data_IF_529674668283
#
_entry.id   IF_529674668283
#
_cell.length_a   1.000
_cell.length_b   1.000
_cell.length_c   1.000
_cell.angle_alpha   90.00
_cell.angle_beta   90.00
_cell.angle_gamma   90.00
#
_symmetry.space_group_name_H-M   'P 1'
#
loop_
_entity.id
_entity.type
_entity.pdbx_description
1 polymer ?
#
# COMPACT_ATOMS: atom_id res chain seq x y z
N UNK A 1 -6.14 1.11 -20.87
CA UNK A 1 -5.06 1.09 -19.94
C UNK A 1 -5.91 0.26 -19.16
N UNK A 2 -7.19 0.05 -19.08
CA UNK A 2 -8.02 -0.05 -17.29
C UNK A 2 -8.11 -1.53 -16.87
N UNK A 3 -8.36 -1.97 -18.36
CA UNK A 3 -8.42 -3.29 -18.55
C UNK A 3 -8.44 -4.20 -18.64
N UNK A 4 -6.59 -3.76 -18.78
CA UNK A 4 -5.45 -5.07 -18.59
C UNK A 4 -4.98 -5.68 -17.37
N UNK A 5 -5.31 -4.90 -16.29
CA UNK A 5 -4.97 -5.38 -14.88
C UNK A 5 -5.49 -6.43 -14.64
N UNK A 6 -7.06 -6.58 -14.65
CA UNK A 6 -8.04 -7.68 -13.72
C UNK A 6 -7.89 -9.13 -15.22
N UNK A 7 -8.05 -9.05 -15.83
CA UNK A 7 -8.04 -10.21 -16.96
C UNK A 7 -6.62 -9.98 -17.03
N UNK A 8 -5.54 -9.96 -16.83
CA UNK A 8 -3.94 -9.92 -16.45
C UNK A 8 -3.52 -10.83 -15.16
N UNK A 9 -4.86 -10.26 -13.77
CA UNK A 9 -5.03 -11.41 -13.00
C UNK A 9 -5.17 -12.97 -12.95
N UNK A 10 -6.30 -12.63 -13.92
CA UNK A 10 -6.70 -13.85 -14.08
C UNK A 10 -5.77 -15.14 -15.05
N UNK A 11 -5.26 -14.52 -15.71
CA UNK A 11 -3.84 -15.10 -15.89
C UNK A 11 -2.47 -15.74 -15.37
N UNK A 12 -2.22 -14.34 -14.61
CA UNK A 12 -0.65 -14.11 -13.98
C UNK A 12 -1.18 -14.90 -12.16
N UNK A 13 -2.03 -14.89 -11.41
CA UNK A 13 -2.51 -15.17 -9.93
C UNK A 13 -1.98 -16.65 -9.96
N UNK A 14 -2.82 -17.69 -11.10
CA UNK A 14 -2.37 -18.87 -10.83
C UNK A 14 -0.64 -19.38 -11.58
N UNK A 15 -0.01 -18.47 -12.29
CA UNK A 15 0.86 -18.90 -12.73
C UNK A 15 2.44 -18.57 -11.18
N UNK A 16 2.22 -17.84 -10.95
CA UNK A 16 3.04 -17.79 -9.43
C UNK A 16 2.95 -18.75 -8.43
N UNK A 17 1.94 -19.76 -8.14
CA UNK A 17 1.68 -20.81 -7.17
C UNK A 17 2.30 -22.20 -7.89
N UNK A 18 2.55 -21.94 -8.84
CA UNK A 18 3.86 -23.60 -9.36
C UNK A 18 5.17 -23.07 -9.79
N UNK A 19 5.57 -22.24 -9.52
CA UNK A 19 7.41 -21.88 -8.60
C UNK A 19 7.55 -22.23 -7.92
N UNK A 20 6.70 -22.17 -6.43
CA UNK A 20 7.17 -21.99 -5.27
C UNK A 20 7.84 -23.48 -4.63
N UNK A 21 7.87 -24.90 -5.20
CA UNK A 21 7.76 -26.00 -4.64
C UNK A 21 9.36 -26.64 -4.72
N UNK A 22 10.30 -25.64 -5.76
CA UNK A 22 11.79 -26.37 -5.00
C UNK A 22 12.64 -24.65 -5.22
N UNK A 23 13.19 -24.96 -3.44
CA UNK A 23 14.49 -24.44 -3.19
C UNK A 23 14.87 -24.23 -1.78
N UNK A 24 15.42 -25.20 -1.72
CA UNK A 24 15.71 -25.18 0.29
C UNK A 24 16.98 -23.89 0.38
N UNK A 25 16.48 -23.68 1.68
CA UNK A 25 17.83 -23.30 2.65
C UNK A 25 18.22 -21.94 2.73
N UNK A 26 18.01 -21.17 3.65
CA UNK A 26 19.12 -20.47 4.36
C UNK A 26 18.21 -19.44 5.91
N UNK A 27 17.84 -20.41 6.74
CA UNK A 27 17.73 -19.13 7.66
C UNK A 27 18.60 -18.75 8.37
N UNK A 28 18.85 -16.99 8.91
CA UNK A 28 19.51 -16.79 9.37
C UNK A 28 19.00 -15.91 10.01
N UNK A 29 18.77 -15.97 11.79
CA UNK A 29 18.62 -14.88 12.45
C UNK A 29 19.42 -14.54 12.92
N UNK A 30 18.67 -13.13 12.73
CA UNK A 30 19.76 -11.58 13.63
C UNK A 30 18.71 -11.29 14.91
N UNK A 31 18.61 -11.62 15.91
CA UNK A 31 18.68 -11.01 17.31
C UNK A 31 19.79 -10.40 17.58
N UNK A 32 19.45 -9.31 17.73
CA UNK A 32 20.64 -8.68 18.64
C UNK A 32 19.85 -7.07 19.31
N UNK A 33 20.00 -7.68 20.88
CA UNK A 33 20.21 -6.43 21.78
C UNK A 33 19.79 -4.90 21.49
N UNK A 34 18.43 -4.82 22.05
CA UNK A 34 18.09 -3.49 23.00
C UNK A 34 18.27 -3.51 24.27
N UNK A 35 19.30 -3.34 24.93
CA UNK A 35 19.35 -3.10 26.01
C UNK A 35 19.03 -1.33 26.23
N UNK A 36 18.29 -1.49 27.35
CA UNK A 36 17.92 0.00 27.52
C UNK A 36 18.36 0.56 29.04
N UNK A 37 19.05 0.98 28.59
CA UNK A 37 19.59 1.81 30.01
C UNK A 37 18.71 3.30 30.50
N UNK A 38 18.02 3.02 31.30
CA UNK A 38 17.75 3.81 31.98
C UNK A 38 18.66 4.70 33.18
N UNK A 39 18.95 5.75 32.77
CA UNK A 39 19.66 6.88 33.72
C UNK A 39 19.39 8.37 33.27
N UNK A 40 18.17 8.29 34.38
CA UNK A 40 17.95 10.07 34.86
C UNK A 40 18.73 10.87 35.66
N UNK A 41 19.71 11.50 34.90
CA UNK A 41 20.69 12.73 35.86
C UNK A 41 20.50 13.84 34.92
N UNK A 42 20.12 15.18 35.06
CA UNK A 42 20.14 16.22 34.47
C UNK A 42 21.88 16.88 34.32
N UNK A 43 22.25 16.31 33.39
CA UNK A 43 23.86 17.07 33.07
C UNK A 43 23.61 18.31 32.56
N UNK A 44 24.22 19.46 33.50
CA UNK A 44 24.88 21.07 32.99
C UNK A 44 25.31 21.00 31.83
N UNK A 45 25.01 20.77 30.43
CA UNK A 45 25.69 21.14 28.76
C UNK A 45 27.10 21.81 28.92
N UNK A 46 27.51 22.88 30.10
CA UNK A 46 28.66 23.67 30.18
C UNK A 46 29.59 22.97 30.25
N UNK A 47 29.89 21.60 30.69
CA UNK A 47 31.17 20.84 31.09
C UNK A 47 31.56 20.26 29.79
N UNK A 48 30.74 19.76 28.94
CA UNK A 48 30.97 18.62 28.07
C UNK A 48 31.85 19.21 26.92
N UNK A 49 31.92 20.72 26.92
CA UNK A 49 32.90 21.40 25.52
C UNK A 49 34.54 21.19 25.43
N UNK A 50 34.85 21.23 27.21
CA UNK A 50 36.54 20.98 27.07
C UNK A 50 37.41 19.53 27.34
N UNK A 51 36.69 18.03 26.78
CA UNK A 51 37.50 17.32 27.10
C UNK A 51 37.46 16.62 25.77
N UNK A 52 37.28 16.79 24.80
CA UNK A 52 37.75 16.30 23.46
C UNK A 52 38.68 16.52 22.17
N UNK A 53 40.01 17.17 22.86
CA UNK A 53 40.62 17.10 21.97
C UNK A 53 41.98 17.36 22.73
N UNK A 54 42.57 15.70 22.81
CA UNK A 54 43.58 16.10 23.34
C UNK A 54 45.33 16.52 21.71
N UNK A 55 45.71 17.05 22.32
CA UNK A 55 47.26 17.34 21.95
C UNK A 55 47.38 16.78 20.27
N UNK A 56 47.97 18.07 20.12
CA UNK A 56 49.01 18.27 18.71
C UNK A 56 48.97 19.29 17.96
N UNK A 57 49.14 20.79 18.47
CA UNK A 57 49.42 21.91 17.81
C UNK A 57 50.12 22.82 18.87
N UNK A 58 50.68 23.21 18.92
CA UNK A 58 51.20 24.46 19.48
C UNK A 58 51.60 25.49 18.57
N UNK A 59 50.90 25.73 17.69
CA UNK A 59 50.86 27.36 17.56
C UNK A 59 49.47 28.25 16.56
N UNK A 60 48.68 28.67 17.88
CA UNK A 60 47.91 29.64 17.26
C UNK A 60 46.94 30.06 18.36
N UNK A 61 47.74 30.44 19.35
CA UNK A 61 47.15 31.72 20.61
C UNK A 61 46.28 32.95 20.28
N UNK A 62 46.38 33.36 19.04
CA UNK A 62 45.56 34.65 18.57
C UNK A 62 44.36 33.76 17.94
N UNK A 63 44.11 33.12 17.37
CA UNK A 63 42.96 33.03 16.83
C UNK A 63 42.10 32.31 18.08
N UNK A 64 42.26 31.44 18.95
CA UNK A 64 41.33 30.91 19.49
C UNK A 64 40.90 32.06 20.66
N UNK A 65 41.49 33.37 21.42
CA UNK A 65 41.12 34.28 21.58
C UNK A 65 40.06 34.80 20.84
N UNK A 66 40.36 35.12 19.44
CA UNK A 66 39.43 36.04 19.12
C UNK A 66 37.99 35.04 18.49
N UNK A 67 38.19 33.88 18.73
CA UNK A 67 36.99 32.74 18.78
C UNK A 67 36.06 32.64 20.17
N UNK A 68 36.37 33.10 20.92
CA UNK A 68 36.18 33.21 22.17
C UNK A 68 35.35 34.24 22.83
N UNK A 69 36.27 35.37 22.16
CA UNK A 69 35.63 36.63 21.99
C UNK A 69 34.24 37.11 21.40
N UNK A 70 34.18 36.60 19.91
CA UNK A 70 33.21 36.48 19.11
C UNK A 70 32.29 35.59 19.67
N UNK A 71 32.29 34.69 20.53
CA UNK A 71 31.51 33.63 20.96
C UNK A 71 30.72 34.22 22.11
N UNK A 72 31.56 35.17 23.26
CA UNK A 72 30.90 35.84 24.24
C UNK A 72 30.36 37.44 23.86
N UNK A 73 30.85 37.51 22.82
CA UNK A 73 30.01 39.13 21.93
C UNK A 73 28.55 38.48 21.87
N UNK A 74 28.10 37.41 20.98
CA UNK A 74 27.29 36.90 20.26
C UNK A 74 26.29 36.51 21.40
N UNK A 75 27.02 35.48 22.78
CA UNK A 75 26.33 35.29 23.67
C UNK A 75 25.10 36.57 24.61
N UNK A 76 26.38 37.73 25.19
CA UNK A 76 25.76 38.45 24.92
C UNK A 76 24.73 39.74 24.59
N UNK A 77 24.86 39.50 23.12
CA UNK A 77 23.90 39.90 22.14
C UNK A 77 23.05 39.35 22.13
N UNK A 78 22.47 37.72 21.90
CA UNK A 78 21.32 37.22 22.66
C UNK A 78 20.79 37.14 23.80
N UNK A 79 21.42 37.50 25.00
CA UNK A 79 20.90 37.70 26.44
C UNK A 79 20.65 39.02 26.29
N UNK A 80 21.27 40.21 25.90
CA UNK A 80 20.29 41.90 25.70
C UNK A 80 19.28 41.58 24.61
N UNK A 81 19.42 40.89 23.63
CA UNK A 81 18.09 41.13 22.96
C UNK A 81 16.62 40.21 23.69
N UNK A 82 16.90 39.00 24.73
CA UNK A 82 16.25 38.62 25.38
C UNK A 82 15.70 39.34 26.64
N UNK A 83 16.73 39.77 27.29
CA UNK A 83 16.24 40.83 28.21
C UNK A 83 15.29 42.14 28.04
N UNK A 84 15.56 42.69 26.72
CA UNK A 84 14.98 43.83 26.39
C UNK A 84 13.32 43.19 25.79
N UNK A 85 13.38 42.07 25.36
CA UNK A 85 11.66 40.87 25.27
C UNK A 85 11.23 40.86 26.19
N UNK A 86 11.80 40.31 27.04
CA UNK A 86 11.28 40.37 28.51
C UNK A 86 10.66 41.50 28.99
N UNK A 87 11.06 42.63 28.67
CA UNK A 87 10.74 44.36 29.57
C UNK A 87 9.36 44.59 28.80
N UNK A 88 9.79 43.95 27.67
CA UNK A 88 8.32 44.74 26.92
C UNK A 88 6.81 44.01 26.96
N UNK A 89 7.38 42.97 27.51
CA UNK A 89 5.69 41.55 28.19
C UNK A 89 5.15 41.08 26.63
N UNK A 90 6.45 40.73 25.56
CA UNK A 90 5.62 40.67 24.29
C UNK A 90 4.79 39.26 24.84
N UNK A 91 4.14 38.90 24.12
CA UNK A 91 3.56 37.37 23.70
C UNK A 91 4.77 36.40 22.99
N UNK A 92 4.49 35.16 23.01
CA UNK A 92 5.36 34.34 22.41
C UNK A 92 5.35 34.11 20.73
N UNK A 93 4.34 34.58 20.09
CA UNK A 93 4.14 34.77 19.04
C UNK A 93 4.73 36.39 18.38
N UNK A 94 4.20 37.38 19.27
CA UNK A 94 5.26 38.80 19.18
C UNK A 94 6.64 38.39 18.64
N UNK A 95 7.24 37.79 19.88
CA UNK A 95 8.83 37.93 20.08
C UNK A 95 9.32 36.60 18.31
N UNK A 96 8.34 35.63 18.49
CA UNK A 96 8.45 35.04 17.10
C UNK A 96 8.76 35.49 15.53
N UNK A 97 7.25 36.18 15.74
CA UNK A 97 7.50 37.79 14.63
C UNK A 97 8.44 38.36 14.79
N UNK A 98 9.35 38.93 15.31
CA UNK A 98 10.13 39.96 15.87
C UNK A 98 11.57 39.54 15.64
N UNK A 99 11.97 38.38 15.41
CA UNK A 99 13.01 37.23 15.50
C UNK A 99 13.40 37.39 14.19
N UNK A 100 12.38 37.67 13.04
CA UNK A 100 12.38 37.22 11.71
C UNK A 100 13.19 35.78 11.39
N UNK A 101 12.70 34.57 11.80
CA UNK A 101 13.16 33.41 11.55
C UNK A 101 13.06 32.82 9.78
N UNK A 102 12.33 33.69 9.15
CA UNK A 102 11.69 33.32 7.70
C UNK A 102 10.77 32.60 7.74
N UNK A 103 10.23 32.35 6.30
CA UNK A 103 9.14 31.91 5.89
C UNK A 103 8.56 30.57 5.85
N UNK A 104 9.72 29.45 6.09
CA UNK A 104 10.19 28.12 6.33
C UNK A 104 10.43 27.94 7.79
N UNK A 105 9.77 26.45 8.25
CA UNK A 105 10.47 26.22 9.39
C UNK A 105 11.64 25.15 9.25
N UNK A 106 12.00 25.33 8.35
CA UNK A 106 13.41 24.44 8.60
C UNK A 106 14.85 25.20 7.76
N UNK A 107 14.58 26.53 7.52
CA UNK A 107 15.35 27.54 7.53
C UNK A 107 15.01 28.43 8.88
N UNK A 108 14.20 28.45 9.69
CA UNK A 108 14.00 28.85 10.96
C UNK A 108 14.94 27.82 12.25
N UNK A 109 14.35 26.25 12.04
CA UNK A 109 15.56 25.26 12.88
C UNK A 109 17.13 25.43 12.76
N UNK A 110 17.29 26.13 11.93
CA UNK A 110 18.87 26.18 11.68
C UNK A 110 19.31 27.20 11.75
N UNK A 111 18.52 28.57 12.40
CA UNK A 111 18.85 29.98 13.16
C UNK A 111 19.07 29.97 14.90
N UNK A 112 20.32 30.36 14.92
CA UNK A 112 20.74 30.42 16.32
C UNK A 112 19.33 31.45 17.13
N UNK A 113 18.97 32.55 16.90
CA UNK A 113 17.66 33.42 17.19
C UNK A 113 16.10 32.41 17.43
N UNK A 114 16.61 30.99 17.07
CA UNK A 114 15.52 30.12 17.52
C UNK A 114 15.57 29.78 19.18
N UNK A 115 16.95 29.97 19.78
CA UNK A 115 17.07 29.61 20.99
C UNK A 115 16.91 31.05 21.95
N UNK A 116 16.35 32.31 21.43
CA UNK A 116 16.23 32.76 22.18
C UNK A 116 14.78 32.75 22.12
N UNK A 117 13.85 32.59 21.31
CA UNK A 117 12.65 32.15 21.08
C UNK A 117 12.10 30.89 22.62
N UNK A 118 12.80 29.79 22.44
CA UNK A 118 12.93 29.00 23.05
C UNK A 118 13.23 29.47 25.15
N UNK A 119 14.28 30.19 25.32
CA UNK A 119 14.50 30.55 26.36
C UNK A 119 13.36 31.49 26.95
N UNK A 120 12.77 32.25 26.18
CA UNK A 120 11.86 33.49 26.57
C UNK A 120 10.40 32.69 26.76
N UNK A 121 9.99 31.73 25.89
CA UNK A 121 9.46 30.59 26.17
C UNK A 121 9.36 29.52 27.76
N UNK A 122 10.60 29.19 27.74
CA UNK A 122 10.99 28.98 29.31
C UNK A 122 10.67 29.73 30.56
N UNK A 123 11.15 31.33 30.19
CA UNK A 123 11.12 31.90 31.27
C UNK A 123 9.66 32.54 31.38
N UNK A 124 8.72 32.51 30.40
CA UNK A 124 7.21 33.07 30.05
C UNK A 124 6.12 31.58 31.22
N UNK A 125 6.68 30.20 30.90
CA UNK A 125 6.72 29.36 31.94
C UNK A 125 6.77 29.35 33.35
N UNK A 126 7.76 29.68 33.59
CA UNK A 126 8.35 30.04 34.85
C UNK A 126 7.81 30.95 35.68
N UNK A 127 7.16 31.99 34.48
CA UNK A 127 6.41 33.13 35.43
C UNK A 127 4.46 32.85 35.48
N UNK A 128 4.83 32.35 34.62
CA UNK A 128 2.71 31.88 34.66
C UNK A 128 2.85 30.21 34.27
N UNK A 129 3.20 28.87 35.21
CA UNK A 129 2.70 28.03 35.56
C UNK A 129 1.68 27.35 34.65
N UNK A 130 0.51 27.82 35.27
CA UNK A 130 -1.18 27.68 35.11
C UNK A 130 -1.42 27.83 33.69
N UNK A 131 -0.39 28.67 32.60
CA UNK A 131 -0.79 28.78 31.43
C UNK A 131 0.34 28.68 30.71
N UNK A 132 1.16 27.81 30.55
CA UNK A 132 2.30 27.10 29.81
C UNK A 132 2.03 27.37 28.73
N UNK A 133 3.31 27.40 27.69
CA UNK A 133 3.68 27.93 26.21
C UNK A 133 4.38 26.68 25.84
N UNK A 134 3.93 25.73 24.57
CA UNK A 134 5.23 24.93 24.34
C UNK A 134 5.93 25.70 22.92
N UNK A 135 7.22 26.02 22.74
CA UNK A 135 7.94 26.25 21.15
C UNK A 135 7.58 25.66 20.26
N UNK A 136 6.90 24.58 19.94
CA UNK A 136 6.05 23.48 19.44
C UNK A 136 4.77 24.21 18.96
N UNK A 137 4.00 24.60 19.98
CA UNK A 137 3.01 25.25 19.60
C UNK A 137 3.10 26.52 19.11
N UNK A 138 4.19 27.33 19.36
CA UNK A 138 3.90 28.69 19.39
C UNK A 138 4.61 28.71 17.54
N UNK A 139 5.44 27.81 17.39
CA UNK A 139 5.80 26.93 15.47
C UNK A 139 4.97 27.08 14.96
N UNK A 140 3.89 25.59 15.72
CA UNK A 140 2.39 25.49 14.55
C UNK A 140 1.49 26.37 14.21
N UNK A 141 1.26 27.93 15.75
CA UNK A 141 0.57 28.69 15.15
C UNK A 141 0.94 29.21 13.80
N UNK A 142 2.19 29.72 13.41
CA UNK A 142 2.87 30.43 12.78
C UNK A 142 2.85 29.87 11.46
N UNK A 143 3.60 28.31 11.39
CA UNK A 143 4.24 28.16 10.31
C UNK A 143 2.66 26.59 9.52
N UNK A 144 2.00 26.40 10.41
CA UNK A 144 1.18 25.13 10.59
C UNK A 144 1.26 24.27 11.09
N UNK A 145 0.50 23.15 11.30
CA UNK A 145 0.72 21.97 12.25
C UNK A 145 0.77 20.99 11.35
N UNK A 146 1.12 20.72 10.29
CA UNK A 146 1.27 19.86 9.14
C UNK A 146 3.02 20.00 8.66
N UNK A 147 3.19 21.62 8.34
CA UNK A 147 4.65 22.12 8.22
C UNK A 147 5.67 21.83 9.28
N UNK A 148 5.52 22.36 10.42
CA UNK A 148 6.42 22.08 11.55
C UNK A 148 6.68 20.46 11.92
N UNK A 149 5.68 19.34 11.97
CA UNK A 149 6.12 18.12 12.15
C UNK A 149 7.05 18.17 10.69
N UNK A 150 6.64 18.03 9.73
CA UNK A 150 7.31 17.72 8.78
C UNK A 150 8.92 18.25 8.43
N UNK A 151 9.05 19.58 8.74
CA UNK A 151 10.52 20.19 9.27
C UNK A 151 11.16 19.22 10.14
N UNK A 152 10.26 18.73 11.47
CA UNK A 152 11.19 18.31 12.68
C UNK A 152 11.58 17.15 12.33
N UNK A 153 11.01 15.68 11.43
CA UNK A 153 11.65 14.68 11.33
C UNK A 153 12.50 14.95 9.94
N UNK A 154 12.50 15.51 9.00
CA UNK A 154 13.39 16.19 8.01
C UNK A 154 14.63 16.84 8.89
N UNK A 155 14.79 17.39 9.96
CA UNK A 155 16.08 18.27 10.38
C UNK A 155 16.51 16.99 11.15
N UNK A 156 15.72 16.07 12.26
CA UNK A 156 16.64 15.10 12.63
C UNK A 156 16.72 13.94 12.15
N UNK A 157 16.41 13.69 10.99
CA UNK A 157 17.08 12.78 9.81
C UNK A 157 18.14 12.81 9.08
N UNK A 158 18.50 14.16 8.69
CA UNK A 158 19.60 14.76 7.84
C UNK A 158 21.09 14.52 8.05
N UNK A 159 21.24 13.66 7.62
CA UNK A 159 22.95 13.70 7.54
C UNK A 159 23.98 14.46 7.69
N UNK A 160 23.53 15.60 7.34
CA UNK A 160 24.27 17.17 6.63
C UNK A 160 23.77 18.08 8.14
N UNK A 161 22.44 17.85 8.28
CA UNK A 161 22.08 18.54 9.86
C UNK A 161 23.48 18.73 10.99
N UNK A 162 23.59 20.07 11.48
CA UNK A 162 24.61 20.32 12.51
C UNK A 162 23.89 19.65 13.71
N UNK A 163 24.62 19.00 14.38
CA UNK A 163 24.29 18.76 15.56
C UNK A 163 23.36 19.29 16.51
N UNK A 164 22.98 20.23 16.88
CA UNK A 164 22.67 21.36 17.47
C UNK A 164 21.13 21.00 16.86
N UNK A 165 20.79 21.25 15.61
CA UNK A 165 19.53 21.21 14.48
C UNK A 165 19.01 19.86 15.08
N UNK A 166 19.66 18.74 14.84
CA UNK A 166 19.01 17.43 15.63
C UNK A 166 18.69 16.95 16.91
N UNK A 167 19.22 17.45 17.87
CA UNK A 167 19.14 17.99 18.79
C UNK A 167 17.80 18.38 19.47
N UNK A 168 17.69 19.54 18.63
CA UNK A 168 16.66 20.65 19.00
C UNK A 168 15.59 19.91 18.21
N UNK A 169 15.51 18.99 17.27
CA UNK A 169 14.46 18.76 15.94
C UNK A 169 13.94 17.49 17.19
N UNK A 170 14.79 16.80 17.89
CA UNK A 170 14.34 15.15 18.75
C UNK A 170 13.66 16.25 19.76
N UNK A 171 14.13 17.40 20.21
CA UNK A 171 13.38 17.82 21.76
C UNK A 171 11.90 18.37 21.04
N UNK A 172 11.41 18.64 20.10
CA UNK A 172 10.51 19.64 19.38
C UNK A 172 9.50 18.59 19.18
N UNK A 173 10.10 17.24 18.41
CA UNK A 173 9.52 16.02 17.99
C UNK A 173 8.76 15.50 19.20
N UNK A 174 9.47 15.55 20.35
CA UNK A 174 8.72 14.82 21.68
C UNK A 174 7.90 15.93 22.61
N UNK A 175 8.34 16.77 22.23
CA UNK A 175 7.17 17.75 22.58
C UNK A 175 5.77 17.98 21.71
N UNK A 176 5.55 17.95 20.61
CA UNK A 176 4.83 17.18 19.90
C UNK A 176 3.98 16.32 20.14
N UNK A 177 4.80 15.09 20.16
CA UNK A 177 3.81 14.20 20.54
C UNK A 177 3.08 14.42 22.31
N UNK A 178 4.05 14.47 22.96
CA UNK A 178 3.50 15.11 24.50
C UNK A 178 2.07 16.55 24.46
N UNK A 179 2.40 17.32 23.50
CA UNK A 179 1.61 17.90 23.13
C UNK A 179 -0.02 18.10 22.87
N UNK A 180 0.02 16.78 21.92
CA UNK A 180 -1.27 15.78 21.52
C UNK A 180 -1.58 15.33 22.21
N UNK A 181 -0.96 14.35 23.29
CA UNK A 181 -1.29 13.55 24.14
C UNK A 181 -2.01 14.32 25.85
N UNK A 182 -1.09 15.39 25.87
CA UNK A 182 -2.14 16.46 26.70
C UNK A 182 -3.41 17.25 26.54
N UNK A 183 -3.65 17.50 25.41
CA UNK A 183 -4.85 18.03 24.29
C UNK A 183 -5.81 17.15 23.96
N UNK A 184 -5.30 15.76 24.57
CA UNK A 184 -6.37 14.26 24.28
C UNK A 184 -7.11 14.18 22.94
N UNK A 185 -6.02 14.15 22.15
CA UNK A 185 -5.51 14.09 20.52
C UNK A 185 -5.83 12.69 20.32
N UNK A 186 -6.77 12.17 19.66
CA UNK A 186 -7.06 11.28 18.61
C UNK A 186 -5.96 10.82 17.98
N UNK A 187 -5.58 9.49 17.67
CA UNK A 187 -4.54 9.04 16.10
C UNK A 187 -5.06 9.50 15.31
N UNK A 188 -6.57 9.42 14.82
CA UNK A 188 -7.41 9.61 13.98
C UNK A 188 -7.38 11.23 13.91
N UNK A 189 -7.26 12.35 14.66
CA UNK A 189 -6.76 13.82 14.61
C UNK A 189 -5.57 14.26 14.27
N UNK A 190 -4.61 13.17 14.90
CA UNK A 190 -3.64 13.72 14.62
C UNK A 190 -2.92 13.49 13.06
N UNK A 191 -3.89 12.43 12.08
CA UNK A 191 -3.62 11.80 11.10
C UNK A 191 -4.50 13.23 10.06
N UNK A 192 -5.24 13.85 10.87
CA UNK A 192 -6.48 14.98 10.18
C UNK A 192 -5.74 16.44 10.21
N UNK A 193 -4.45 16.39 11.43
CA UNK A 193 -3.97 17.65 11.54
C UNK A 193 -2.41 17.82 10.30
N UNK A 194 -2.27 16.78 10.46
CA UNK A 194 -0.70 16.47 9.42
C UNK A 194 -1.35 16.05 8.11
N UNK A 195 -2.49 16.69 7.63
CA UNK A 195 -3.28 16.46 6.69
C UNK A 195 -2.65 15.42 5.37
N UNK A 196 -2.34 13.97 5.89
CA UNK A 196 -1.88 12.86 5.19
C UNK A 196 -3.12 12.14 4.03
N UNK A 197 -4.34 13.01 4.42
CA UNK A 197 -5.38 12.44 3.38
C UNK A 197 -5.45 13.22 2.33
N UNK A 198 -4.50 14.69 2.12
CA UNK A 198 -4.10 15.23 0.96
C UNK A 198 -3.35 15.06 0.54
N UNK A 199 -2.20 14.10 0.84
CA UNK A 199 -1.09 13.75 0.18
C UNK A 199 -1.73 12.83 -0.94
N UNK A 200 -2.49 11.60 -0.72
CA UNK A 200 -3.08 10.69 -1.21
C UNK A 200 -2.27 9.74 -0.73
N UNK A 201 -1.92 8.71 -2.41
CA UNK A 201 -0.79 7.49 -2.09
C UNK A 201 0.57 8.27 -1.26
N UNK A 202 1.09 9.52 -2.00
CA UNK A 202 2.64 10.25 -1.53
C UNK A 202 2.71 9.69 -0.19
N UNK A 203 1.61 9.85 0.74
CA UNK A 203 1.37 9.91 2.17
C UNK A 203 2.23 8.74 2.60
N UNK A 204 2.27 7.28 1.71
CA UNK A 204 2.89 6.69 2.26
C UNK A 204 4.93 6.89 2.40
N UNK A 205 5.12 7.83 2.18
CA UNK A 205 6.38 8.17 2.04
C UNK A 205 6.57 9.50 2.57
N UNK A 206 5.95 9.90 2.99
CA UNK A 206 5.73 11.01 3.96
C UNK A 206 6.39 10.97 5.10
N UNK A 207 7.07 12.08 5.78
CA UNK A 207 7.65 12.13 6.90
C UNK A 207 6.26 12.62 8.23
N UNK A 208 5.29 13.18 7.39
CA UNK A 208 4.65 13.11 8.36
C UNK A 208 3.99 11.54 9.19
N UNK A 209 3.85 10.49 8.01
CA UNK A 209 3.83 9.73 8.42
C UNK A 209 4.48 9.23 9.53
N UNK A 210 5.61 9.39 9.56
CA UNK A 210 6.48 8.94 10.63
C UNK A 210 6.37 8.99 12.18
N UNK A 211 6.41 10.57 12.35
CA UNK A 211 5.51 11.13 13.22
C UNK A 211 3.77 10.98 13.87
N UNK A 212 3.37 10.37 13.10
CA UNK A 212 1.89 9.93 12.99
C UNK A 212 2.35 8.39 14.00
N UNK A 213 3.33 7.60 13.11
CA UNK A 213 3.62 6.14 13.99
C UNK A 213 3.95 5.75 15.03
N UNK A 214 5.11 7.29 15.21
CA UNK A 214 5.66 7.78 16.72
C UNK A 214 4.25 7.85 17.40
N UNK A 215 3.59 8.35 17.23
CA UNK A 215 2.59 8.89 18.14
C UNK A 215 1.68 8.03 18.47
N UNK A 216 1.55 6.74 17.27
CA UNK A 216 0.41 5.53 17.49
C UNK A 216 0.86 4.99 19.19
N UNK A 217 2.47 4.50 18.80
CA UNK A 217 3.35 4.12 20.12
C UNK A 217 3.10 4.79 21.74
N UNK A 218 2.91 6.16 21.57
CA UNK A 218 2.91 6.77 22.92
C UNK A 218 1.70 6.84 23.43
N UNK A 219 0.23 7.05 22.05
CA UNK A 219 -0.65 7.14 22.29
C UNK A 219 -1.33 5.56 22.96
N UNK A 220 -0.63 4.31 22.75
CA UNK A 220 -1.23 3.20 22.87
C UNK A 220 -0.84 2.76 24.19
N UNK A 221 0.71 3.34 24.75
CA UNK A 221 1.51 3.44 25.83
C UNK A 221 0.49 4.07 26.77
N UNK A 222 -0.11 5.27 26.38
CA UNK A 222 -0.92 6.12 27.26
C UNK A 222 -1.96 5.42 27.33
N UNK A 223 -3.01 4.83 26.18
CA UNK A 223 -4.30 4.48 26.68
C UNK A 223 -4.29 3.12 26.04
N UNK A 224 -4.16 1.83 26.92
CA UNK A 224 -3.91 0.35 26.85
C UNK A 224 -5.40 -0.49 26.37
N UNK A 225 -6.39 0.79 26.99
CA UNK A 225 -7.70 0.04 26.62
C UNK A 225 -8.06 0.33 24.89
N UNK A 226 -7.55 1.34 24.16
CA UNK A 226 -7.88 1.92 23.17
C UNK A 226 -6.80 2.06 22.12
N UNK A 227 -6.32 0.70 21.84
CA UNK A 227 -4.59 0.61 21.10
C UNK A 227 -5.21 0.97 19.75
N UNK A 228 -4.71 1.15 19.00
CA UNK A 228 -4.51 1.10 17.40
C UNK A 228 -3.48 1.48 17.20
N UNK A 229 -3.42 0.73 15.69
CA UNK A 229 -1.94 0.66 14.98
C UNK A 229 -2.36 1.16 13.20
N UNK A 230 -1.16 1.55 12.84
CA UNK A 230 -1.01 2.58 11.39
C UNK A 230 -1.66 1.85 10.58
N UNK A 231 -2.44 0.71 10.23
CA UNK A 231 -2.80 0.38 9.37
C UNK A 231 -4.12 0.33 9.60
N UNK A 232 -4.80 0.76 10.89
CA UNK A 232 -6.41 0.95 11.01
C UNK A 232 -6.54 2.43 10.90
N UNK A 233 -5.77 3.14 11.29
CA UNK A 233 -5.51 4.68 11.16
C UNK A 233 -5.39 4.89 9.89
N UNK A 234 -5.01 4.25 9.03
CA UNK A 234 -4.91 4.58 7.40
C UNK A 234 -5.74 4.32 6.84
N UNK A 235 -6.78 3.28 7.21
CA UNK A 235 -7.67 2.86 7.33
C UNK A 235 -9.04 3.78 7.11
N UNK A 236 -9.14 3.82 8.26
CA UNK A 236 -10.04 5.05 8.60
C UNK A 236 -10.24 6.83 7.96
N UNK A 237 -8.46 7.00 7.83
CA UNK A 237 -8.25 8.58 7.46
C UNK A 237 -8.68 8.45 5.88
N UNK A 238 -8.30 7.44 5.16
CA UNK A 238 -8.57 7.36 3.41
C UNK A 238 -9.95 6.75 3.23
N UNK A 239 -11.05 6.42 4.82
CA UNK A 239 -12.19 6.80 4.34
C UNK A 239 -12.81 4.96 3.88
N UNK A 240 -11.65 4.14 4.54
CA UNK A 240 -12.43 2.78 4.89
C UNK A 240 -11.28 1.81 3.64
N UNK A 241 -11.46 0.57 3.98
CA UNK A 241 -10.35 -0.49 3.05
C UNK A 241 -10.54 -0.33 1.97
N UNK A 242 -11.72 -0.10 1.28
CA UNK A 242 -12.13 0.04 -0.57
C UNK A 242 -10.88 1.24 -1.06
N UNK A 243 -10.99 2.27 -0.26
CA UNK A 243 -10.58 3.64 -0.55
C UNK A 243 -8.90 3.47 -0.27
N UNK A 244 -8.62 2.34 0.89
CA UNK A 244 -6.91 2.39 0.64
C UNK A 244 -6.79 1.86 0.24
N UNK A 245 -7.55 0.34 -0.34
CA UNK A 245 -7.06 -0.78 -1.34
C UNK A 245 -6.33 0.52 -2.82
N UNK A 246 -7.72 0.58 -3.39
CA UNK A 246 -7.77 1.91 -4.61
C UNK A 246 -6.30 2.70 -3.93
N UNK A 247 -5.98 2.99 -3.13
CA UNK A 247 -4.50 4.16 -2.90
C UNK A 247 -3.64 2.91 -2.99
N UNK A 248 -3.02 1.79 -2.30
CA UNK A 248 -2.27 1.36 -2.23
C UNK A 248 -1.80 0.62 -3.31
N UNK A 249 -3.36 0.05 -4.39
CA UNK A 249 -2.99 -0.30 -5.96
C UNK A 249 -2.76 1.01 -6.66
N UNK A 250 -2.32 2.49 -6.69
CA UNK A 250 -2.17 3.18 -7.08
C UNK A 250 -0.14 3.70 -6.64
N UNK A 251 -0.46 3.26 -5.51
CA UNK A 251 1.21 3.51 -4.65
C UNK A 251 2.14 2.62 -4.85
N UNK A 252 2.01 1.14 -5.72
CA UNK A 252 2.61 0.12 -6.15
C UNK A 252 3.33 0.18 -7.54
N UNK A 253 2.57 1.38 -8.46
CA UNK A 253 3.07 1.86 -9.35
C UNK A 253 4.46 2.60 -8.99
N UNK A 254 4.77 3.63 -8.02
CA UNK A 254 5.74 4.26 -7.98
C UNK A 254 6.61 3.58 -7.06
N UNK A 255 8.01 3.32 -7.26
CA UNK A 255 9.16 2.74 -6.83
C UNK A 255 9.28 3.46 -5.35
N UNK A 256 8.99 4.38 -5.45
CA UNK A 256 9.59 4.77 -3.39
C UNK A 256 8.17 4.48 -2.59
N UNK A 257 6.91 4.22 -2.90
CA UNK A 257 5.83 3.65 -2.24
C UNK A 257 5.88 2.38 -2.54
N UNK A 258 6.07 1.56 -3.26
CA UNK A 258 5.57 0.28 -3.92
C UNK A 258 6.05 -0.47 -2.67
N UNK A 259 7.22 -0.56 -1.54
CA UNK A 259 7.91 -1.52 -0.55
C UNK A 259 6.25 -1.60 0.49
N UNK A 260 6.02 0.10 1.12
CA UNK A 260 5.11 0.22 2.11
C UNK A 260 4.01 0.13 1.78
N UNK A 261 3.47 0.45 0.56
CA UNK A 261 2.33 -0.34 -0.10
C UNK A 261 1.80 -1.92 -0.44
N UNK A 262 2.84 -2.05 -0.45
CA UNK A 262 2.94 -3.87 -0.09
C UNK A 262 3.14 -4.41 0.98
N UNK A 263 3.83 -3.92 1.99
CA UNK A 263 4.14 -4.17 3.09
C UNK A 263 2.29 -4.06 4.01
N UNK A 264 1.17 -2.56 3.45
CA UNK A 264 0.14 -2.59 4.04
C UNK A 264 -0.69 -3.60 3.34
N UNK A 265 -1.02 -3.46 2.52
CA UNK A 265 -2.10 -4.67 1.63
C UNK A 265 -1.82 -5.66 1.98
N UNK A 266 -0.30 -6.49 2.58
CA UNK A 266 -0.55 -7.75 2.94
C UNK A 266 -0.89 -7.52 4.47
N UNK A 267 -0.82 -6.51 5.51
CA UNK A 267 -1.10 -6.02 6.72
C UNK A 267 -2.81 -6.65 6.66
N UNK A 268 -3.68 -5.68 5.65
CA UNK A 268 -5.37 -5.81 5.57
C UNK A 268 -5.74 -7.30 5.25
N UNK A 269 -4.65 -8.21 3.82
CA UNK A 269 -5.15 -9.53 3.77
C UNK A 269 -4.80 -10.63 5.20
N UNK A 270 -3.68 -10.46 6.04
CA UNK A 270 -3.74 -10.89 7.16
C UNK A 270 -4.42 -10.46 8.77
N UNK A 271 -5.16 -9.23 8.63
CA UNK A 271 -6.22 -8.74 8.86
C UNK A 271 -7.38 -9.60 8.79
N UNK A 272 -7.61 -9.30 7.46
CA UNK A 272 -9.44 -10.29 6.93
C UNK A 272 -9.16 -11.35 7.57
N UNK A 273 -8.07 -12.59 7.13
CA UNK A 273 -7.89 -13.27 7.40
C UNK A 273 -7.66 -13.69 9.41
N UNK A 274 -7.37 -13.24 10.20
CA UNK A 274 -7.76 -13.02 11.63
C UNK A 274 -9.14 -12.92 11.72
N UNK A 275 -9.93 -11.97 11.27
CA UNK A 275 -10.87 -11.77 11.38
C UNK A 275 -11.93 -13.15 10.80
N UNK A 276 -11.46 -13.80 10.13
CA UNK A 276 -12.18 -14.98 9.45
C UNK A 276 -13.40 -14.87 8.39
N UNK A 277 -12.90 -13.42 7.80
CA UNK A 277 -13.95 -13.34 6.69
C UNK A 277 -14.06 -13.82 5.14
N UNK A 278 -15.02 -14.37 5.11
CA UNK A 278 -15.63 -14.85 4.07
C UNK A 278 -15.10 -13.88 3.08
N UNK A 279 -15.45 -14.62 1.23
CA UNK A 279 -14.81 -13.93 0.15
C UNK A 279 -16.56 -12.90 -0.24
N UNK A 280 -17.46 -13.02 -0.16
CA UNK A 280 -18.19 -12.39 -0.26
C UNK A 280 -18.25 -11.06 0.76
N UNK A 281 -17.79 -11.15 2.31
CA UNK A 281 -17.78 -10.09 2.71
C UNK A 281 -16.65 -9.23 2.57
N UNK A 282 -15.38 -9.79 1.88
CA UNK A 282 -14.88 -8.71 1.37
C UNK A 282 -14.30 -8.30 0.02
N UNK A 283 -15.03 -8.55 -0.66
CA UNK A 283 -16.07 -7.95 -1.99
C UNK A 283 -16.76 -6.98 -1.33
N UNK A 284 -17.85 -7.15 -0.48
CA UNK A 284 -18.36 -6.12 0.43
C UNK A 284 -17.60 -4.77 0.83
N UNK A 285 -16.95 -5.21 1.39
CA UNK A 285 -15.50 -4.39 2.35
C UNK A 285 -14.50 -3.45 0.90
N UNK A 286 -14.95 -4.14 0.05
CA UNK A 286 -13.53 -3.96 -1.31
C UNK A 286 -14.92 -2.74 -2.57
N UNK A 287 -15.95 -2.89 -2.16
CA UNK A 287 -17.32 -2.41 -3.06
C UNK A 287 -16.98 -3.03 -4.42
N UNK A 288 -16.83 -4.19 -4.17
CA UNK A 288 -16.85 -5.17 -5.56
C UNK A 288 -18.54 -5.75 -5.77
N UNK A 289 -19.37 -5.16 -5.10
CA UNK A 289 -20.58 -6.01 -5.32
C UNK A 289 -21.80 -4.92 -6.04
N UNK A 290 -21.17 -4.17 -6.82
CA UNK A 290 -22.06 -3.51 -7.89
C UNK A 290 -22.25 -3.06 -9.05
N UNK A 291 -22.62 -4.54 -9.38
CA UNK A 291 -22.34 -5.18 -10.55
C UNK A 291 -21.12 -5.59 -11.38
N UNK A 292 -21.31 -7.29 -12.05
CA UNK A 292 -20.03 -7.72 -12.32
C UNK A 292 -19.17 -6.79 -13.55
N UNK A 293 -20.01 -6.13 -14.32
CA UNK A 293 -18.67 -5.09 -15.41
C UNK A 293 -18.77 -4.23 -14.97
N UNK A 294 -18.75 -3.29 -13.60
CA UNK A 294 -18.02 -2.39 -12.54
C UNK A 294 -16.76 -3.32 -11.92
N UNK A 295 -17.25 -4.39 -11.09
CA UNK A 295 -16.25 -5.55 -10.48
C UNK A 295 -14.73 -5.39 -11.59
N UNK A 296 -14.90 -6.11 -12.59
CA UNK A 296 -14.08 -6.37 -13.28
C UNK A 296 -13.09 -5.86 -14.03
N UNK A 297 -13.38 -4.38 -13.81
CA UNK A 297 -13.14 -2.90 -14.06
C UNK A 297 -12.63 -2.47 -12.64
N UNK A 298 -12.67 -2.88 -11.53
CA UNK A 298 -12.31 -2.11 -10.50
C UNK A 298 -10.65 -2.31 -9.96
N UNK A 299 -9.92 -1.72 -9.48
CA UNK A 299 -8.74 -1.59 -9.19
C UNK A 299 -8.70 -2.42 -7.85
N UNK A 300 -9.43 -2.67 -7.41
CA UNK A 300 -9.28 -2.98 -5.85
C UNK A 300 -9.42 -4.90 -6.22
N UNK A 301 -9.49 -5.21 -7.51
CA UNK A 301 -10.20 -6.58 -7.76
C UNK A 301 -9.15 -7.73 -7.38
N UNK A 302 -7.34 -6.58 -7.62
CA UNK A 302 -5.75 -7.29 -7.34
C UNK A 302 -5.88 -7.79 -5.94
N UNK A 303 -6.30 -6.96 -5.34
CA UNK A 303 -6.40 -7.21 -3.47
C UNK A 303 -7.27 -8.40 -3.05
N UNK A 304 -8.48 -8.55 -3.87
CA UNK A 304 -9.11 -9.72 -3.82
C UNK A 304 -9.59 -11.10 -4.00
N UNK A 305 -8.71 -10.77 -5.20
CA UNK A 305 -7.79 -12.19 -5.72
C UNK A 305 -6.49 -12.60 -4.62
N UNK A 306 -5.67 -11.79 -4.36
CA UNK A 306 -4.62 -12.05 -3.56
C UNK A 306 -5.55 -13.01 -1.85
N UNK A 307 -6.52 -12.16 -1.82
CA UNK A 307 -7.37 -12.61 -0.43
C UNK A 307 -7.99 -14.19 -0.56
N UNK A 308 -8.64 -14.32 -2.00
CA UNK A 308 -9.21 -15.63 -2.39
C UNK A 308 -8.26 -16.83 -2.08
N UNK A 309 -6.75 -16.21 -3.14
CA UNK A 309 -5.97 -16.97 -3.03
C UNK A 309 -5.49 -17.25 -1.44
N UNK A 310 -5.39 -16.93 -0.24
CA UNK A 310 -4.82 -16.54 1.43
C UNK A 310 -6.01 -17.45 1.85
N UNK A 311 -7.29 -16.93 1.65
CA UNK A 311 -8.50 -17.77 1.90
C UNK A 311 -8.27 -19.22 1.36
N UNK A 312 -8.61 -19.66 0.55
CA UNK A 312 -8.02 -21.15 -0.47
C UNK A 312 -7.37 -21.60 0.28
N UNK A 313 -6.03 -20.93 0.33
CA UNK A 313 -4.66 -21.91 1.22
C UNK A 313 -4.93 -21.83 2.80
N UNK A 314 -5.93 -21.44 3.43
CA UNK A 314 -6.43 -21.53 4.66
C UNK A 314 -7.92 -22.88 5.15
N UNK A 315 -8.66 -22.74 3.90
CA UNK A 315 -9.61 -23.49 3.81
C UNK A 315 -9.47 -24.69 3.03
N UNK A 316 -8.56 -25.83 2.88
CA UNK A 316 -8.29 -26.46 1.90
C UNK A 316 -9.87 -27.67 1.29
N UNK A 317 -10.70 -27.82 2.41
CA UNK A 317 -11.46 -28.56 2.64
C UNK A 317 -12.80 -27.81 1.79
N UNK A 318 -12.99 -26.69 1.33
CA UNK A 318 -13.47 -25.87 0.72
C UNK A 318 -13.12 -24.75 -0.17
N UNK A 319 -12.22 -25.03 -0.89
CA UNK A 319 -11.64 -24.07 -1.99
C UNK A 319 -12.31 -23.15 -2.55
N UNK A 320 -12.23 -21.76 -2.91
CA UNK A 320 -12.75 -20.73 -3.63
C UNK A 320 -12.27 -20.02 -4.35
N UNK A 321 -12.05 -20.52 -5.85
CA UNK A 321 -11.86 -19.65 -6.54
C UNK A 321 -12.15 -18.65 -6.91
N UNK A 322 -11.50 -17.12 -7.65
CA UNK A 322 -11.94 -16.21 -7.97
C UNK A 322 -13.02 -16.50 -8.66
N UNK A 323 -13.33 -16.58 -9.77
CA UNK A 323 -14.83 -17.28 -10.34
C UNK A 323 -15.24 -17.44 -9.39
N UNK A 324 -14.91 -18.45 -8.87
CA UNK A 324 -16.44 -19.17 -7.53
C UNK A 324 -16.91 -18.37 -7.00
N UNK A 325 -15.90 -17.28 -6.54
CA UNK A 325 -16.94 -15.72 -5.70
C UNK A 325 -17.41 -14.83 -6.18
N UNK A 326 -16.86 -14.46 -7.48
CA UNK A 326 -18.20 -13.83 -8.07
C UNK A 326 -19.02 -14.55 -8.69
N UNK A 327 -19.03 -15.81 -8.57
CA UNK A 327 -20.61 -16.78 -9.48
C UNK A 327 -21.56 -17.09 -7.91
N UNK A 328 -20.65 -16.62 -7.02
CA UNK A 328 -22.02 -16.64 -5.33
C UNK A 328 -22.12 -15.63 -5.12
N UNK A 329 -22.15 -14.33 -5.78
CA UNK A 329 -23.00 -13.46 -5.88
C UNK A 329 -23.58 -12.62 -7.19
N UNK A 330 -22.72 -13.21 -8.25
CA UNK A 330 -23.62 -12.55 -9.31
C UNK A 330 -24.06 -13.81 -10.21
N UNK A 331 -24.64 -13.98 -11.14
CA UNK A 331 -25.51 -15.03 -11.71
C UNK A 331 -24.07 -15.52 -12.59
N UNK A 332 -24.28 -16.95 -12.97
CA UNK A 332 -23.21 -17.65 -14.01
C UNK A 332 -22.85 -16.85 -15.47
N UNK A 333 -24.16 -16.87 -16.07
CA UNK A 333 -24.44 -16.20 -17.10
C UNK A 333 -23.66 -14.91 -17.27
N UNK A 334 -24.08 -13.74 -16.12
CA UNK A 334 -23.85 -12.70 -16.41
C UNK A 334 -22.14 -12.21 -16.11
N UNK A 335 -21.51 -13.19 -15.66
CA UNK A 335 -20.38 -13.42 -14.93
C UNK A 335 -18.97 -13.91 -16.36
N UNK A 336 -19.63 -14.94 -17.22
CA UNK A 336 -19.60 -14.79 -18.24
C UNK A 336 -19.55 -14.32 -19.77
N UNK A 337 -20.67 -13.72 -19.56
CA UNK A 337 -21.43 -12.31 -20.03
C UNK A 337 -19.59 -11.30 -20.03
N UNK A 338 -19.79 -10.62 -19.18
CA UNK A 338 -18.49 -9.52 -18.80
C UNK A 338 -17.42 -9.70 -19.38
N UNK A 339 -16.74 -11.24 -18.62
CA UNK A 339 -15.61 -11.69 -19.21
C UNK A 339 -15.45 -12.21 -21.37
N UNK A 340 -16.56 -12.32 -21.41
CA UNK A 340 -16.54 -12.70 -22.82
C UNK A 340 -16.81 -11.27 -23.59
N UNK A 341 -17.18 -10.60 -23.23
CA UNK A 341 -17.38 -9.34 -23.87
C UNK A 341 -15.75 -8.50 -24.04
N UNK A 342 -15.12 -8.71 -23.09
CA UNK A 342 -13.82 -8.24 -23.27
C UNK A 342 -12.60 -8.96 -23.90
N UNK A 343 -12.91 -9.62 -24.65
CA UNK A 343 -11.63 -10.92 -25.14
C UNK A 343 -10.43 -10.08 -26.06
N UNK A 344 -10.83 -9.13 -26.89
CA UNK A 344 -10.19 -8.73 -27.56
C UNK A 344 -8.77 -7.92 -26.59
N UNK A 345 -9.17 -7.36 -25.68
CA UNK A 345 -8.12 -6.84 -24.47
C UNK A 345 -7.13 -8.52 -23.55
N UNK A 346 -7.85 -9.22 -23.32
CA UNK A 346 -6.80 -10.20 -22.73
C UNK A 346 -6.40 -10.96 -23.87
N UNK A 347 -6.70 -10.71 -25.09
CA UNK A 347 -5.81 -11.53 -26.32
C UNK A 347 -4.50 -10.79 -26.35
N UNK A 348 -4.32 -9.23 -26.18
CA UNK A 348 -3.62 -8.56 -26.40
C UNK A 348 -2.55 -8.46 -25.36
N UNK A 349 -3.02 -8.71 -24.06
CA UNK A 349 -2.36 -9.00 -22.68
C UNK A 349 -1.68 -10.46 -23.03
N UNK A 350 -2.21 -11.31 -23.06
CA UNK A 350 -1.79 -12.65 -23.30
C UNK A 350 -0.60 -12.49 -24.09
N UNK A 351 -0.39 -12.00 -25.17
CA UNK A 351 0.97 -11.37 -26.25
C UNK A 351 1.82 -10.67 -25.21
N UNK A 352 1.74 -9.80 -24.81
CA UNK A 352 2.66 -8.97 -23.86
C UNK A 352 2.88 -9.99 -22.73
N UNK A 353 2.43 -11.11 -21.96
CA UNK A 353 2.88 -11.38 -21.03
C UNK A 353 3.86 -12.42 -21.50
N UNK A 354 3.40 -13.67 -22.50
CA UNK A 354 4.34 -13.91 -23.20
C UNK A 354 5.69 -13.97 -24.02
N UNK A 355 5.58 -12.33 -24.08
CA UNK A 355 7.15 -11.69 -24.67
C UNK A 355 7.90 -11.87 -23.49
N UNK A 356 6.96 -10.93 -22.43
CA UNK A 356 7.81 -10.48 -21.20
C UNK A 356 8.06 -11.73 -20.31
N UNK A 357 7.38 -12.83 -19.92
CA UNK A 357 7.70 -13.95 -19.57
C UNK A 357 8.32 -14.82 -19.88
N UNK A 358 8.59 -15.22 -21.44
CA UNK A 358 9.06 -15.70 -22.45
C UNK A 358 8.20 -17.56 -21.96
N UNK A 359 7.43 -17.27 -21.95
CA UNK A 359 5.69 -18.54 -22.12
C UNK A 359 5.30 -18.76 -23.36
N UNK A 360 4.11 -19.55 -23.41
CA UNK A 360 3.65 -19.92 -24.43
C UNK A 360 1.94 -20.19 -24.06
N UNK A 361 1.84 -19.03 -22.61
CA UNK A 361 0.50 -19.15 -22.74
C UNK A 361 -0.47 -18.57 -23.61
N UNK A 362 -2.10 -19.63 -23.74
CA UNK A 362 -2.62 -19.33 -24.71
C UNK A 362 -4.20 -18.88 -24.31
N UNK A 363 -5.35 -17.90 -24.79
CA UNK A 363 -6.36 -17.34 -24.56
C UNK A 363 -7.05 -18.93 -24.03
N UNK A 364 -7.02 -20.26 -24.39
CA UNK A 364 -8.35 -20.77 -24.14
C UNK A 364 -7.55 -21.79 -22.68
N UNK A 365 -6.09 -21.83 -22.30
CA UNK A 365 -5.51 -21.81 -21.14
C UNK A 365 -6.09 -21.27 -19.95
N UNK A 366 -5.31 -19.60 -20.54
CA UNK A 366 -5.46 -18.45 -19.37
C UNK A 366 -7.36 -18.59 -19.13
N UNK A 367 -8.52 -18.86 -19.68
CA UNK A 367 -9.73 -19.09 -19.49
C UNK A 367 -10.14 -20.21 -19.01
N UNK A 368 -9.60 -21.26 -19.48
CA UNK A 368 -9.89 -22.47 -18.79
C UNK A 368 -9.51 -22.83 -16.90
N UNK A 369 -8.24 -21.88 -16.89
CA UNK A 369 -7.32 -21.79 -15.84
C UNK A 369 -8.50 -21.28 -14.87
N UNK A 370 -8.83 -19.73 -15.63
CA UNK A 370 -9.21 -18.77 -14.93
C UNK A 370 -11.27 -19.10 -14.26
N UNK A 371 -11.16 -20.07 -15.29
CA UNK A 371 -12.97 -21.08 -14.85
C UNK A 371 -13.04 -22.20 -14.29
N UNK A 372 -11.76 -22.48 -13.87
CA UNK A 372 -11.71 -23.65 -12.67
C UNK A 372 -11.53 -24.91 -13.63
N UNK A 373 -11.26 -24.68 -14.78
CA UNK A 373 -11.00 -26.20 -15.73
C UNK A 373 -11.82 -26.05 -16.90
N UNK A 374 -11.49 -26.53 -18.06
CA UNK A 374 -11.82 -26.68 -19.26
C UNK A 374 -13.45 -27.35 -19.73
N UNK A 375 -14.17 -28.22 -18.28
CA UNK A 375 -15.61 -28.00 -18.06
C UNK A 375 -16.13 -27.07 -17.77
N UNK A 376 -15.69 -25.98 -16.69
CA UNK A 376 -16.69 -25.18 -16.37
C UNK A 376 -16.52 -23.69 -17.83
N UNK A 377 -15.11 -23.48 -18.19
CA UNK A 377 -15.10 -22.81 -19.52
C UNK A 377 -15.99 -23.23 -20.57
N UNK A 378 -16.31 -24.73 -20.98
CA UNK A 378 -17.36 -24.62 -21.81
C UNK A 378 -18.75 -24.90 -21.58
N UNK A 379 -19.07 -24.73 -20.56
CA UNK A 379 -20.01 -24.58 -19.60
C UNK A 379 -20.48 -23.43 -19.55
N UNK A 380 -19.64 -22.25 -19.30
CA UNK A 380 -19.89 -21.28 -19.24
C UNK A 380 -20.21 -20.39 -20.52
N UNK A 381 -19.61 -20.54 -21.72
CA UNK A 381 -19.55 -20.28 -23.11
C UNK A 381 -20.78 -20.60 -23.66
N UNK A 382 -21.52 -21.89 -23.14
CA UNK A 382 -22.60 -22.28 -23.31
C UNK A 382 -24.00 -20.97 -23.06
N UNK A 383 -23.74 -20.87 -22.16
CA UNK A 383 -24.20 -19.53 -21.36
C UNK A 383 -24.55 -18.11 -22.19
N UNK A 384 -23.30 -17.84 -22.17
CA UNK A 384 -22.45 -16.89 -22.81
C UNK A 384 -23.18 -16.20 -24.44
N UNK A 385 -23.11 -17.23 -24.69
CA UNK A 385 -24.20 -17.42 -26.45
C UNK A 385 -25.33 -17.19 -26.33
N UNK A 386 -26.40 -16.92 -24.94
CA UNK A 386 -27.57 -16.66 -25.40
C UNK A 386 -28.05 -15.12 -25.10
N UNK A 387 -26.79 -14.30 -24.95
CA UNK A 387 -27.04 -12.62 -24.46
C UNK A 387 -26.29 -12.20 -25.78
N UNK A 388 -27.02 -11.38 -26.60
CA UNK A 388 -26.31 -10.67 -28.31
C UNK A 388 -25.12 -10.50 -28.05
N UNK A 389 -24.49 -9.46 -27.32
CA UNK A 389 -23.35 -8.97 -27.06
C UNK A 389 -22.34 -9.88 -26.74
N UNK A 390 -22.60 -11.14 -26.45
CA UNK A 390 -21.73 -12.41 -26.34
C UNK A 390 -21.18 -13.59 -26.97
N UNK A 391 -22.48 -13.27 -28.05
CA UNK A 391 -22.57 -14.54 -28.66
C UNK A 391 -21.22 -14.81 -29.86
N UNK A 392 -20.87 -13.65 -30.41
CA UNK A 392 -19.44 -13.82 -31.54
C UNK A 392 -18.45 -14.43 -30.40
N UNK A 393 -17.97 -13.65 -29.48
CA UNK A 393 -17.08 -14.17 -28.98
C UNK A 393 -17.51 -15.54 -28.16
N UNK A 394 -18.12 -15.57 -27.52
CA UNK A 394 -18.48 -16.84 -27.23
C UNK A 394 -18.72 -18.15 -28.20
N UNK A 395 -18.80 -17.93 -29.08
CA UNK A 395 -18.69 -19.12 -30.16
C UNK A 395 -17.28 -19.19 -30.59
N UNK A 396 -16.61 -18.03 -31.04
CA UNK A 396 -15.25 -17.96 -31.20
C UNK A 396 -14.09 -18.86 -30.11
N UNK A 397 -14.27 -18.21 -28.89
CA UNK A 397 -13.59 -19.13 -27.65
C UNK A 397 -14.19 -20.73 -27.88
N UNK A 398 -15.52 -20.92 -28.24
CA UNK A 398 -15.65 -21.99 -28.14
C UNK A 398 -15.11 -23.37 -29.53
N UNK A 399 -15.18 -22.57 -30.30
CA UNK A 399 -14.45 -22.97 -31.14
C UNK A 399 -13.15 -23.33 -31.33
N UNK A 400 -12.44 -22.16 -30.57
CA UNK A 400 -10.80 -22.35 -29.96
C UNK A 400 -10.63 -23.74 -29.19
N UNK A 401 -11.36 -23.76 -28.01
CA UNK A 401 -11.71 -25.22 -27.21
C UNK A 401 -11.46 -26.04 -27.63
N UNK A 402 -13.01 -26.08 -28.85
CA UNK A 402 -13.00 -27.31 -29.39
C UNK A 402 -11.98 -27.68 -30.41
N UNK A 403 -11.01 -27.38 -30.75
CA UNK A 403 -9.87 -27.39 -32.01
C UNK A 403 -8.78 -28.08 -30.97
N UNK A 404 -8.84 -27.76 -29.53
CA UNK A 404 -7.63 -27.71 -28.74
C UNK A 404 -8.02 -29.20 -28.28
N UNK A 405 -9.29 -29.52 -28.23
CA UNK A 405 -10.05 -30.49 -28.08
C UNK A 405 -9.61 -32.08 -29.12
N UNK A 406 -10.00 -31.46 -30.09
CA UNK A 406 -9.49 -32.13 -31.37
C UNK A 406 -8.04 -32.78 -31.26
N UNK A 407 -7.15 -31.64 -31.11
CA UNK A 407 -5.81 -31.55 -31.57
C UNK A 407 -5.34 -32.55 -30.13
N UNK A 408 -6.13 -32.56 -29.09
CA UNK A 408 -5.45 -33.91 -28.17
C UNK A 408 -6.29 -35.17 -28.44
N UNK A 409 -6.52 -35.54 -29.38
CA UNK A 409 -7.32 -36.50 -29.67
C UNK A 409 -8.62 -36.98 -29.27
N UNK A 410 -9.30 -35.63 -28.26
CA UNK A 410 -10.17 -36.32 -27.75
C UNK A 410 -11.39 -36.21 -28.89
N UNK A 411 -12.47 -36.96 -28.84
CA UNK A 411 -13.84 -37.29 -29.73
C UNK A 411 -15.04 -37.39 -29.13
N UNK A 412 -16.25 -37.27 -30.11
CA UNK A 412 -17.81 -37.26 -29.17
C UNK A 412 -17.73 -38.15 -28.17
N UNK A 413 -17.11 -39.64 -28.11
CA UNK A 413 -17.59 -40.35 -27.34
C UNK A 413 -16.59 -40.17 -26.10
N UNK A 414 -15.58 -39.86 -26.17
CA UNK A 414 -14.37 -39.46 -24.83
C UNK A 414 -14.72 -38.55 -24.01
N UNK A 415 -15.25 -37.19 -24.60
CA UNK A 415 -15.24 -36.05 -24.30
C UNK A 415 -15.74 -35.98 -22.72
N UNK A 416 -17.05 -36.57 -22.72
CA UNK A 416 -17.83 -37.01 -21.35
C UNK A 416 -16.88 -37.23 -20.71
N UNK A 417 -16.42 -38.32 -20.61
CA UNK A 417 -15.27 -38.75 -19.64
C UNK A 417 -14.39 -37.82 -19.07
N UNK A 418 -13.55 -37.43 -20.35
CA UNK A 418 -12.03 -36.93 -20.48
C UNK A 418 -12.05 -35.31 -19.71
N UNK A 419 -13.29 -35.03 -20.16
CA UNK A 419 -13.49 -33.50 -19.84
C UNK A 419 -14.48 -33.31 -18.65
N UNK A 420 -15.45 -33.69 -18.83
CA UNK A 420 -16.53 -33.70 -17.94
C UNK A 420 -16.59 -34.49 -16.13
N UNK A 421 -16.15 -35.19 -16.50
CA UNK A 421 -16.17 -36.67 -15.78
C UNK A 421 -17.09 -37.63 -15.90
N UNK A 422 -17.92 -37.39 -16.28
CA UNK A 422 -19.49 -37.80 -16.25
C UNK A 422 -19.74 -39.05 -17.24
N UNK A 423 -20.43 -40.11 -17.07
CA UNK A 423 -21.34 -40.96 -18.13
C UNK A 423 -21.79 -40.49 -18.80
N UNK A 424 -22.48 -41.03 -20.18
CA UNK A 424 -23.34 -40.33 -20.88
C UNK A 424 -24.83 -40.14 -19.92
N UNK A 425 -25.64 -41.57 -19.11
CA UNK A 425 -26.48 -41.22 -18.69
C UNK A 425 -26.64 -40.08 -17.34
N UNK A 426 -25.65 -39.88 -16.35
CA UNK A 426 -24.99 -38.94 -15.76
C UNK A 426 -24.87 -37.17 -16.44
N UNK A 427 -24.82 -37.19 -17.63
CA UNK A 427 -24.81 -36.41 -17.71
C UNK A 427 -25.77 -35.28 -18.39
N UNK A 428 -25.46 -33.89 -17.81
CA UNK A 428 -26.25 -32.87 -17.59
C UNK A 428 -27.07 -32.72 -19.43
N UNK A 429 -28.42 -31.78 -19.52
CA UNK A 429 -28.77 -31.32 -20.53
C UNK A 429 -27.65 -30.35 -21.43
N UNK A 430 -27.17 -29.66 -20.64
CA UNK A 430 -26.12 -28.57 -21.13
C UNK A 430 -24.80 -29.21 -21.66
N UNK A 431 -24.29 -30.32 -20.69
CA UNK A 431 -23.00 -31.54 -21.27
C UNK A 431 -23.06 -32.31 -22.42
N UNK A 432 -24.49 -32.30 -22.69
CA UNK A 432 -25.00 -33.15 -23.95
C UNK A 432 -24.85 -32.17 -25.22
N UNK A 433 -25.49 -30.99 -24.60
CA UNK A 433 -25.41 -30.05 -26.06
C UNK A 433 -24.28 -29.84 -26.05
N UNK A 434 -23.43 -29.44 -25.48
CA UNK A 434 -21.76 -29.10 -26.11
C UNK A 434 -21.37 -30.50 -26.76
N UNK A 435 -21.46 -31.95 -25.93
CA UNK A 435 -20.81 -32.82 -26.90
C UNK A 435 -21.85 -33.02 -28.93
N UNK A 436 -22.95 -32.53 -28.45
CA UNK A 436 -23.48 -32.52 -29.93
C UNK A 436 -23.28 -31.12 -30.59
N UNK A 437 -22.77 -30.41 -29.80
CA UNK A 437 -21.85 -29.02 -30.75
C UNK A 437 -20.83 -29.64 -31.08
N UNK A 438 -19.51 -30.26 -30.22
CA UNK A 438 -18.56 -31.06 -30.92
C UNK A 438 -18.29 -31.67 -31.72
N UNK A 439 -19.31 -32.67 -31.62
CA UNK A 439 -19.82 -33.68 -32.68
C UNK A 439 -20.23 -32.93 -34.36
N UNK A 440 -20.90 -31.76 -34.13
CA UNK A 440 -20.74 -30.92 -35.42
C UNK A 440 -19.52 -30.49 -36.03
N UNK A 441 -19.36 -29.57 -34.81
CA UNK A 441 -17.65 -29.07 -35.18
C UNK A 441 -16.85 -30.09 -36.14
N UNK A 442 -16.41 -31.16 -35.40
CA UNK A 442 -15.80 -32.09 -36.15
C UNK A 442 -16.01 -33.15 -37.32
N UNK A 443 -17.52 -33.29 -37.53
CA UNK A 443 -18.20 -33.08 -38.74
C UNK A 443 -17.59 -32.28 -39.98
N UNK A 444 -17.94 -31.08 -39.63
CA UNK A 444 -17.96 -29.84 -40.82
C UNK A 444 -16.13 -30.07 -41.36
N UNK A 445 -15.35 -30.33 -40.02
CA UNK A 445 -14.02 -30.10 -40.58
C UNK A 445 -13.52 -30.96 -41.32
N UNK A 446 -13.97 -32.66 -41.21
CA UNK A 446 -13.62 -33.83 -41.74
C UNK A 446 -14.25 -33.18 -43.36
N UNK A 447 -15.24 -33.19 -43.21
CA UNK A 447 -15.94 -32.98 -44.65
C UNK A 447 -15.65 -31.75 -45.67
N UNK A 448 -14.79 -30.83 -44.79
CA UNK A 448 -13.77 -30.22 -45.38
C UNK A 448 -12.39 -30.25 -46.02
N UNK A 449 -11.97 -31.29 -45.01
CA UNK A 449 -10.65 -31.89 -45.61
C UNK A 449 -10.86 -32.81 -47.27
N UNK A 450 -11.90 -33.67 -46.94
CA UNK A 450 -12.30 -34.52 -47.96
C UNK A 450 -12.54 -33.63 -49.22
N UNK A 451 -12.52 -32.17 -49.61
CA UNK A 451 -13.10 -31.50 -50.40
C UNK A 451 -11.89 -31.00 -50.70
N UNK A 452 -10.95 -30.99 -49.69
CA UNK A 452 -9.86 -30.35 -50.48
C UNK A 452 -8.97 -31.71 -51.09
N UNK A 453 -8.66 -32.57 -50.49
CA UNK A 453 -8.23 -33.84 -50.93
C UNK A 453 -8.83 -34.66 -51.97
N UNK A 454 -10.23 -34.14 -52.57
CA UNK A 454 -11.16 -34.86 -53.70
C UNK A 454 -10.03 -34.61 -55.39
N UNK A 455 -9.36 -35.62 -55.98
CA UNK A 455 -8.41 -35.33 -56.75
C UNK A 455 -9.32 -35.52 -58.04
N UNK A 456 -10.52 -35.01 -58.16
CA UNK A 456 -11.81 -35.14 -59.45
C UNK A 456 -11.84 -33.26 -59.41
N UNK A 457 -11.84 -32.24 -58.40
CA UNK A 457 -11.47 -31.19 -58.43
C UNK A 457 -10.45 -30.38 -59.17
N UNK A 458 -9.13 -31.00 -59.49
CA UNK A 458 -8.15 -30.39 -60.55
C UNK A 458 -8.78 -30.63 -61.95
#
# INVERSE_FOLDING_TARGET
MRFTSVLLLLAVGFLECVDSTSGHSASKTLTDHLTVVTDTQPITLAHRFLRTQGVDAIEDRAGLGKVTDALKAHAKKLTDTLTEILRQKKTAAEVLNSLNLGDDVAGALKKSKLEVLKNYIERLNKKNPDKTISLVGTLSARYGDDEVPRAIVSAARRTDSALHVKELATQLRSQQLRAWLDNGKSVDDVFKLLKLGDDGYEALTSRKLILLDDYIVEFNRANPGHKTTLLKTLTTGFGGESHLVTLLAAAKHDVRTKAKATELENGLLRQWQRENLDPASVMKLLNLDNGVDRVLNNRNLETFEKYIAVFSKKNPENPTTFLGALTMKYEEGEVAKAIVRNLETLEEYILVYNREKKVSETLIGALAKGFGGEKKLAEMLMRARTYPDSKINAIKVKNAQFRKWRDRGLNPVNVLTKVFSVEEAGASRIQKRIVKEFTTYIERKNAAVHRITDPRRI
#
